data_IF_366572541515
#
_entry.id   IF_366572541515
#
_cell.length_a   1.000
_cell.length_b   1.000
_cell.length_c   1.000
_cell.angle_alpha   90.00
_cell.angle_beta   90.00
_cell.angle_gamma   90.00
#
_symmetry.space_group_name_H-M   'P 1'
#
loop_
_entity.id
_entity.type
_entity.pdbx_description
1 polymer ?
#
# COMPACT_ATOMS: atom_id res chain seq x y z
N UNK A 1 3.74 -4.23 22.22
CA UNK A 1 4.20 -3.39 22.82
C UNK A 1 4.75 -1.81 22.82
N UNK A 2 4.23 -0.72 23.11
CA UNK A 2 4.19 0.83 22.51
C UNK A 2 5.25 1.20 23.43
N UNK A 3 5.25 2.29 23.19
CA UNK A 3 5.67 3.32 24.15
C UNK A 3 5.56 3.75 25.38
N UNK A 4 4.39 3.12 25.65
CA UNK A 4 4.10 2.98 27.36
C UNK A 4 4.43 1.93 28.26
N UNK A 5 5.02 1.27 27.81
CA UNK A 5 6.45 0.15 28.52
C UNK A 5 7.73 0.71 28.17
N UNK A 6 7.77 1.22 27.24
CA UNK A 6 9.31 1.63 27.33
C UNK A 6 9.87 2.93 28.15
N UNK A 7 8.77 4.15 28.42
CA UNK A 7 9.22 5.37 28.99
C UNK A 7 9.01 4.87 30.85
N UNK A 8 8.05 4.34 31.30
CA UNK A 8 8.28 3.55 32.54
C UNK A 8 9.53 3.16 33.25
N UNK A 9 9.58 2.13 31.95
CA UNK A 9 10.99 0.94 32.49
C UNK A 9 12.18 1.78 32.19
N UNK A 10 12.12 2.41 31.57
CA UNK A 10 13.64 2.58 31.14
C UNK A 10 14.24 4.37 31.39
N UNK A 11 13.46 5.23 32.46
CA UNK A 11 13.59 6.64 32.97
C UNK A 11 12.85 7.19 31.54
N UNK A 12 12.21 8.31 31.74
CA UNK A 12 11.88 8.93 30.37
C UNK A 12 12.75 9.86 29.53
N UNK A 13 12.78 9.16 28.32
CA UNK A 13 13.64 10.05 27.57
C UNK A 13 12.70 11.02 26.52
N UNK A 14 13.63 11.83 25.56
CA UNK A 14 12.67 12.66 24.87
C UNK A 14 12.10 11.16 23.41
N UNK A 15 11.29 11.46 23.26
CA UNK A 15 10.58 10.99 22.36
C UNK A 15 10.10 11.09 20.79
N UNK A 16 10.47 10.76 19.98
CA UNK A 16 10.32 11.29 18.81
C UNK A 16 9.38 10.00 17.47
N UNK A 17 8.19 10.55 17.28
CA UNK A 17 7.55 10.03 16.58
C UNK A 17 7.36 10.26 14.92
N UNK A 18 8.14 9.85 13.94
CA UNK A 18 8.14 10.31 12.53
C UNK A 18 7.47 9.06 11.84
N UNK A 19 6.26 9.72 11.38
CA UNK A 19 5.33 9.12 10.42
C UNK A 19 4.65 9.82 9.07
N UNK A 20 3.75 9.22 8.68
CA UNK A 20 3.42 10.60 7.48
C UNK A 20 3.23 11.65 7.98
N UNK A 21 3.37 12.23 6.74
CA UNK A 21 2.91 14.16 6.97
C UNK A 21 1.11 14.19 7.35
N UNK A 22 0.56 13.20 6.89
CA UNK A 22 -0.92 13.06 7.04
C UNK A 22 -1.52 12.24 8.75
N UNK A 23 -0.89 11.67 8.85
CA UNK A 23 -1.17 11.60 10.56
C UNK A 23 -0.41 12.41 11.67
N UNK A 24 0.87 12.92 10.85
CA UNK A 24 1.05 14.41 11.52
C UNK A 24 0.20 15.21 12.04
N UNK A 25 -0.33 15.65 10.80
CA UNK A 25 -1.05 17.10 10.00
C UNK A 25 -2.60 17.21 10.86
N UNK A 26 -3.34 15.17 10.86
CA UNK A 26 -4.69 15.25 11.92
C UNK A 26 -4.20 14.92 13.53
N UNK A 27 -3.47 14.56 13.71
CA UNK A 27 -3.08 14.60 15.14
C UNK A 27 -3.13 13.02 15.36
N UNK A 28 -3.23 12.30 14.86
CA UNK A 28 -3.60 10.82 14.85
C UNK A 28 -2.83 10.01 16.41
N UNK A 29 -1.44 10.72 16.28
CA UNK A 29 -0.31 10.26 17.26
C UNK A 29 -0.93 10.74 18.62
N UNK A 30 -1.49 12.10 18.62
CA UNK A 30 -1.41 12.75 20.28
C UNK A 30 -2.66 11.85 20.59
N UNK A 31 -3.88 11.23 19.91
CA UNK A 31 -4.89 10.17 20.17
C UNK A 31 -3.97 8.79 20.71
N UNK A 32 -3.30 8.61 20.26
CA UNK A 32 -2.06 6.85 20.45
C UNK A 32 -1.69 7.51 22.07
N UNK A 33 -0.77 8.68 21.71
CA UNK A 33 0.16 8.96 23.25
C UNK A 33 -1.10 9.39 24.04
N UNK A 34 -1.80 9.62 24.34
CA UNK A 34 -2.57 10.49 25.34
C UNK A 34 -3.05 9.44 26.27
N UNK A 35 -3.58 7.76 25.88
CA UNK A 35 -3.76 7.05 27.27
C UNK A 35 -2.09 6.96 27.89
N UNK A 36 -0.99 7.18 27.33
CA UNK A 36 0.08 6.79 28.02
C UNK A 36 0.42 8.37 28.75
N UNK A 37 -0.51 9.01 29.35
CA UNK A 37 0.26 10.58 29.81
C UNK A 37 1.24 11.44 28.85
N UNK A 38 1.40 11.35 27.50
CA UNK A 38 2.14 11.79 26.45
C UNK A 38 1.42 12.74 25.94
N UNK A 39 2.04 13.67 25.75
CA UNK A 39 1.46 15.30 24.88
C UNK A 39 3.08 15.51 24.29
N UNK A 40 2.61 16.11 23.09
CA UNK A 40 3.54 17.03 22.44
C UNK A 40 3.48 18.60 22.54
N UNK A 41 2.64 18.96 23.92
CA UNK A 41 2.96 20.07 24.81
C UNK A 41 3.84 19.43 26.19
N UNK A 42 5.49 19.84 25.99
CA UNK A 42 6.18 19.27 27.18
C UNK A 42 5.65 19.60 28.62
N UNK A 43 4.68 20.54 29.02
CA UNK A 43 4.02 21.62 30.47
C UNK A 43 3.14 20.38 30.62
N UNK A 44 2.44 19.35 29.37
CA UNK A 44 1.41 18.56 29.94
C UNK A 44 2.06 17.09 30.11
N UNK A 45 3.27 16.98 30.16
CA UNK A 45 4.47 15.21 30.57
C UNK A 45 4.55 14.94 31.56
N UNK A 46 3.97 14.39 32.51
CA UNK A 46 4.14 13.95 33.82
C UNK A 46 6.02 13.89 34.25
N UNK A 47 6.79 13.73 32.72
CA UNK A 47 8.27 13.11 33.46
C UNK A 47 8.63 14.29 32.74
N UNK A 48 7.89 15.45 31.91
CA UNK A 48 8.59 16.71 31.41
C UNK A 48 9.54 16.21 30.58
N UNK A 49 9.52 15.11 29.85
CA UNK A 49 10.16 15.21 28.83
C UNK A 49 9.00 15.18 27.29
N UNK A 50 10.36 15.50 26.35
CA UNK A 50 10.18 16.26 25.09
C UNK A 50 9.05 15.27 24.27
N UNK A 51 8.19 14.93 23.60
CA UNK A 51 6.84 14.45 22.95
C UNK A 51 7.33 15.36 21.49
N UNK A 52 7.96 14.80 20.38
CA UNK A 52 7.76 15.46 19.16
C UNK A 52 7.05 14.42 18.07
N UNK A 53 6.56 14.57 17.14
CA UNK A 53 5.57 14.23 16.27
C UNK A 53 5.55 14.56 15.21
N UNK A 54 6.84 14.12 13.75
CA UNK A 54 6.50 15.05 12.55
C UNK A 54 6.90 14.06 11.58
N UNK A 55 7.03 14.30 10.64
CA UNK A 55 6.53 13.55 9.19
C UNK A 55 8.46 12.98 8.55
N UNK A 56 8.31 11.95 7.88
CA UNK A 56 9.40 11.54 7.64
C UNK A 56 9.96 12.18 5.90
N UNK A 57 9.37 13.36 5.67
CA UNK A 57 9.32 14.66 4.83
C UNK A 57 11.04 15.11 5.68
N UNK A 58 10.53 15.68 6.92
CA UNK A 58 11.45 16.22 8.31
C UNK A 58 12.48 15.29 8.99
N UNK A 59 12.72 13.95 8.77
CA UNK A 59 13.45 13.49 9.07
C UNK A 59 15.15 13.63 9.44
N UNK A 60 15.44 14.50 8.47
CA UNK A 60 16.16 15.02 8.04
C UNK A 60 16.82 16.22 9.58
N UNK A 61 16.10 16.95 9.94
CA UNK A 61 16.06 17.57 10.98
C UNK A 61 16.66 16.99 12.35
N UNK A 62 16.44 15.83 12.62
CA UNK A 62 16.70 15.00 13.64
C UNK A 62 17.86 13.87 13.91
N UNK A 63 18.95 14.58 12.77
CA UNK A 63 20.22 13.28 12.44
C UNK A 63 21.10 13.52 13.69
N UNK A 64 20.76 14.88 14.55
CA UNK A 64 21.76 15.38 15.37
C UNK A 64 21.65 14.55 17.02
N UNK A 65 19.85 14.34 16.82
CA UNK A 65 19.54 13.88 18.48
C UNK A 65 20.31 12.63 18.84
N UNK A 66 20.68 12.50 19.88
CA UNK A 66 21.16 11.55 20.99
C UNK A 66 20.65 11.05 22.09
N UNK A 67 20.67 10.12 22.37
CA UNK A 67 20.46 9.75 23.46
C UNK A 67 18.40 10.11 23.67
N UNK A 68 17.30 9.40 22.61
CA UNK A 68 16.90 9.77 22.73
C UNK A 68 15.83 8.26 22.40
N UNK A 69 14.51 7.92 22.50
CA UNK A 69 13.86 6.88 21.78
C UNK A 69 13.22 7.49 20.50
N UNK A 70 12.93 6.77 19.00
CA UNK A 70 12.62 6.90 18.36
C UNK A 70 11.33 5.69 17.86
N UNK A 71 10.16 6.49 17.23
CA UNK A 71 9.30 5.45 16.82
C UNK A 71 8.94 6.12 15.01
N UNK A 72 9.73 5.13 14.34
CA UNK A 72 9.09 5.02 12.96
C UNK A 72 8.39 4.22 12.31
N UNK A 73 7.15 4.87 12.29
CA UNK A 73 5.87 4.47 11.76
C UNK A 73 5.79 4.58 10.50
N UNK A 74 4.63 3.32 9.88
CA UNK A 74 4.65 3.40 8.39
C UNK A 74 5.72 3.40 7.77
N UNK A 75 7.08 2.33 8.18
CA UNK A 75 8.15 2.33 7.32
C UNK A 75 8.44 3.28 6.02
N UNK A 76 9.57 3.51 5.45
CA UNK A 76 9.99 4.40 4.33
C UNK A 76 11.09 3.89 3.80
N UNK A 77 11.83 3.44 5.04
CA UNK A 77 13.65 3.38 4.31
C UNK A 77 13.70 2.22 3.70
N UNK A 78 13.23 2.46 2.27
CA UNK A 78 13.55 1.19 1.21
C UNK A 78 14.57 2.02 0.32
N UNK A 79 15.25 1.54 -0.17
CA UNK A 79 16.52 1.90 -0.91
C UNK A 79 17.68 2.71 -0.11
N UNK A 80 17.97 3.62 -0.71
CA UNK A 80 19.13 4.52 -0.26
C UNK A 80 19.11 5.52 -0.08
N UNK A 81 18.29 6.39 -0.31
CA UNK A 81 17.96 7.65 -0.34
C UNK A 81 18.12 8.55 0.82
N UNK A 82 17.34 9.87 0.79
CA UNK A 82 18.11 10.94 1.88
C UNK A 82 17.45 10.26 3.24
N UNK A 83 16.36 9.90 3.23
CA UNK A 83 15.23 9.27 4.75
C UNK A 83 15.99 8.13 5.07
N UNK A 84 16.41 7.05 4.50
CA UNK A 84 17.69 5.88 4.71
C UNK A 84 18.52 6.33 5.33
N UNK A 85 19.47 7.65 4.53
CA UNK A 85 20.89 8.08 5.22
C UNK A 85 20.46 8.67 6.35
N UNK A 86 19.52 9.79 7.02
CA UNK A 86 19.15 10.51 8.04
C UNK A 86 18.84 8.71 9.23
N UNK A 87 17.83 8.12 8.80
CA UNK A 87 17.39 6.96 9.78
C UNK A 87 18.72 6.21 10.25
N UNK A 88 19.67 6.07 9.37
CA UNK A 88 20.58 5.11 10.01
C UNK A 88 21.69 6.71 10.59
N UNK A 89 21.56 7.56 10.60
CA UNK A 89 22.50 8.29 11.23
C UNK A 89 21.70 8.32 13.01
N UNK A 90 20.60 8.42 12.56
CA UNK A 90 19.89 8.80 13.96
C UNK A 90 19.67 7.06 14.84
N UNK A 91 19.27 6.12 14.14
CA UNK A 91 19.58 4.81 14.69
C UNK A 91 20.37 4.41 15.50
N UNK A 92 22.00 4.99 14.79
CA UNK A 92 23.16 4.68 15.77
C UNK A 92 23.74 5.46 16.82
N UNK A 93 23.01 6.44 17.26
CA UNK A 93 22.82 6.96 18.79
C UNK A 93 21.81 7.35 19.61
N UNK A 94 20.97 6.48 18.72
CA UNK A 94 19.14 6.12 19.70
C UNK A 94 19.11 5.07 19.77
N UNK A 95 17.99 4.98 20.57
CA UNK A 95 16.83 3.65 20.77
C UNK A 95 15.76 3.83 19.92
N UNK A 96 15.13 2.98 18.84
CA UNK A 96 14.24 3.00 17.91
C UNK A 96 13.43 1.74 17.48
N UNK A 97 12.05 1.93 17.69
CA UNK A 97 11.16 0.52 16.70
C UNK A 97 10.86 1.35 15.41
N UNK A 98 10.70 0.37 14.43
CA UNK A 98 9.82 0.53 13.40
C UNK A 98 8.62 -0.31 13.18
N UNK A 99 7.09 0.77 12.54
CA UNK A 99 6.12 -0.16 12.76
C UNK A 99 6.01 -0.20 11.27
N UNK A 100 5.79 -1.37 10.69
CA UNK A 100 4.91 -1.72 9.71
C UNK A 100 4.15 -2.70 9.18
N UNK A 101 3.27 -2.36 8.87
CA UNK A 101 2.25 -3.49 8.22
C UNK A 101 2.56 -4.40 7.31
N UNK A 102 3.67 -3.80 6.57
CA UNK A 102 4.72 -4.45 5.30
C UNK A 102 5.80 -4.18 5.40
N UNK A 103 6.94 -4.73 6.24
CA UNK A 103 8.11 -4.66 6.20
C UNK A 103 9.17 -4.88 5.19
N UNK A 104 8.97 -5.84 4.19
CA UNK A 104 9.39 -5.61 3.06
C UNK A 104 9.21 -6.55 2.14
N UNK A 105 8.83 -6.80 0.90
CA UNK A 105 8.91 -7.59 -0.01
C UNK A 105 9.76 -8.66 -0.60
N UNK A 106 11.25 -7.88 -0.76
CA UNK A 106 12.50 -7.86 -1.14
C UNK A 106 13.76 -7.85 -0.16
N UNK A 107 14.77 -8.62 -0.01
CA UNK A 107 15.83 -8.33 0.81
C UNK A 107 16.54 -7.29 0.57
N UNK A 108 16.36 -6.20 -0.32
CA UNK A 108 16.76 -5.24 -0.38
C UNK A 108 15.80 -4.38 0.76
N UNK A 109 14.66 -4.55 1.00
CA UNK A 109 14.31 -3.47 1.63
C UNK A 109 14.34 -3.74 3.15
N UNK A 110 14.94 -4.91 3.59
CA UNK A 110 15.83 -4.72 4.79
C UNK A 110 17.11 -4.64 4.87
N UNK A 111 17.70 -4.55 3.82
CA UNK A 111 19.12 -3.75 4.16
C UNK A 111 19.32 -2.58 4.97
N UNK A 112 18.46 -1.86 5.14
CA UNK A 112 18.54 -0.57 6.00
C UNK A 112 18.38 -0.80 7.17
N UNK A 113 17.51 -1.64 7.55
CA UNK A 113 17.40 -2.53 8.76
C UNK A 113 18.50 -3.21 9.42
N UNK A 114 18.94 -4.25 8.67
CA UNK A 114 20.04 -4.89 8.85
C UNK A 114 21.26 -4.12 9.20
N UNK A 115 21.66 -3.06 8.89
CA UNK A 115 22.73 -2.13 8.94
C UNK A 115 22.37 -1.51 10.03
N UNK A 116 21.29 -0.89 10.10
CA UNK A 116 21.07 0.03 11.76
C UNK A 116 21.19 -1.19 12.88
N UNK A 117 20.98 -2.55 12.40
CA UNK A 117 21.03 -3.73 13.70
C UNK A 117 22.81 -4.09 13.50
N UNK A 118 23.49 -3.38 12.99
CA UNK A 118 25.00 -4.08 12.88
C UNK A 118 25.03 -5.53 12.01
N UNK A 119 24.32 -5.65 11.74
CA UNK A 119 24.26 -7.13 11.01
C UNK A 119 25.40 -7.02 9.75
N UNK A 120 25.30 -5.75 9.20
CA UNK A 120 26.53 -5.21 7.54
C UNK A 120 26.64 -4.03 8.02
N UNK A 121 27.35 -3.28 7.80
CA UNK A 121 28.54 -2.12 7.80
C UNK A 121 27.63 -1.37 6.62
N UNK A 122 27.76 -1.54 5.95
CA UNK A 122 26.74 -1.02 4.52
C UNK A 122 26.44 -1.72 3.60
N UNK A 123 25.39 -1.16 2.76
CA UNK A 123 24.70 -1.49 1.55
C UNK A 123 25.69 -2.12 0.97
N UNK A 124 27.28 -2.35 0.66
CA UNK A 124 27.95 -2.73 0.19
C UNK A 124 28.34 -4.22 0.12
N UNK A 125 28.56 -4.08 1.57
CA UNK A 125 28.78 -5.75 2.75
C UNK A 125 27.50 -6.54 2.27
N UNK A 126 26.69 -5.96 2.50
CA UNK A 126 25.41 -6.85 2.09
C UNK A 126 25.72 -7.04 0.39
N UNK A 127 25.72 -6.53 -0.69
CA UNK A 127 25.95 -6.88 -2.06
C UNK A 127 26.60 -7.83 -2.40
N UNK A 128 27.72 -7.55 -1.76
CA UNK A 128 28.70 -8.74 -1.91
C UNK A 128 28.77 -10.57 -1.52
N UNK A 129 27.87 -10.26 -0.01
CA UNK A 129 27.48 -11.49 0.62
C UNK A 129 26.33 -12.10 0.01
N UNK A 130 25.37 -11.45 -0.57
CA UNK A 130 23.73 -11.77 -0.51
C UNK A 130 23.43 -11.39 -2.42
N UNK A 131 24.12 -10.53 -3.31
CA UNK A 131 23.15 -10.48 -4.64
C UNK A 131 24.29 -11.16 -5.40
N UNK A 132 23.57 -11.35 -6.33
CA UNK A 132 24.40 -12.54 -7.93
C UNK A 132 23.16 -11.54 -8.96
N UNK A 133 24.13 -10.64 -9.11
CA UNK A 133 23.32 -9.50 -10.64
C UNK A 133 23.19 -10.30 -11.82
N UNK A 134 22.01 -9.96 -12.77
CA UNK A 134 22.42 -10.58 -13.96
C UNK A 134 22.90 -10.41 -15.18
N UNK A 135 24.32 -10.91 -15.33
CA UNK A 135 25.30 -10.28 -16.28
C UNK A 135 24.46 -10.12 -17.56
N UNK A 136 23.38 -10.58 -18.22
CA UNK A 136 22.63 -10.14 -19.38
C UNK A 136 21.73 -9.19 -19.15
N UNK A 137 21.73 -8.57 -18.03
CA UNK A 137 21.24 -6.94 -18.12
C UNK A 137 21.31 -6.08 -18.31
N UNK A 138 20.66 -4.86 -19.32
CA UNK A 138 21.67 -3.83 -19.37
C UNK A 138 21.68 -2.40 -18.36
N UNK A 139 20.90 -3.25 -17.38
CA UNK A 139 20.43 -2.23 -15.86
C UNK A 139 20.89 -3.42 -14.71
N UNK A 140 21.98 -2.81 -13.75
CA UNK A 140 22.22 -3.77 -12.66
C UNK A 140 20.59 -4.07 -11.97
N UNK A 141 20.34 -6.19 -12.24
CA UNK A 141 18.95 -6.10 -12.12
C UNK A 141 19.52 -7.62 -11.21
N UNK A 142 19.35 -7.96 -10.49
CA UNK A 142 19.40 -8.90 -8.99
C UNK A 142 18.39 -10.18 -9.87
N UNK A 143 19.85 -11.05 -10.10
CA UNK A 143 19.06 -12.26 -10.75
C UNK A 143 18.47 -13.20 -9.16
N UNK A 144 19.24 -13.61 -8.50
CA UNK A 144 19.22 -14.20 -7.06
C UNK A 144 19.78 -13.84 -5.92
N UNK A 145 19.40 -13.75 -4.64
CA UNK A 145 20.04 -13.54 -3.75
C UNK A 145 20.91 -15.22 -3.19
N UNK A 146 21.87 -14.60 -2.87
CA UNK A 146 22.65 -16.21 -1.99
C UNK A 146 22.60 -16.28 -0.35
N UNK A 147 23.05 -17.12 0.38
CA UNK A 147 22.68 -17.35 1.73
C UNK A 147 21.48 -16.95 2.33
N UNK A 148 20.47 -17.19 1.47
CA UNK A 148 18.56 -16.78 2.20
C UNK A 148 18.54 -17.21 3.16
N UNK A 149 18.89 -18.59 3.72
CA UNK A 149 18.43 -19.06 4.87
C UNK A 149 18.96 -18.25 6.25
N UNK A 150 20.45 -17.62 6.13
CA UNK A 150 21.06 -16.64 6.91
C UNK A 150 20.06 -14.92 7.11
N UNK A 151 19.50 -14.91 6.16
CA UNK A 151 18.71 -13.52 5.92
C UNK A 151 17.73 -13.88 6.43
N UNK A 152 17.32 -15.25 6.09
CA UNK A 152 15.87 -15.18 6.99
C UNK A 152 16.41 -15.45 8.87
N UNK A 153 17.21 -16.14 9.10
CA UNK A 153 17.07 -16.09 10.59
C UNK A 153 17.92 -14.19 10.93
N UNK A 154 18.34 -13.27 10.53
CA UNK A 154 18.76 -12.45 10.51
C UNK A 154 16.93 -11.44 10.86
N UNK A 155 16.43 -11.96 10.01
CA UNK A 155 14.97 -11.23 10.21
C UNK A 155 14.03 -11.34 11.26
N UNK A 156 14.04 -12.60 11.35
CA UNK A 156 13.50 -13.04 12.27
C UNK A 156 13.77 -12.65 13.85
N UNK A 157 15.05 -12.55 13.90
CA UNK A 157 15.83 -12.00 15.01
C UNK A 157 15.33 -10.38 15.73
N UNK A 158 15.17 -9.84 14.29
CA UNK A 158 14.72 -8.01 14.91
C UNK A 158 12.92 -8.10 14.14
N UNK A 159 12.71 -8.87 13.49
CA UNK A 159 11.18 -8.92 13.21
C UNK A 159 10.00 -9.77 14.39
N UNK A 160 9.40 -8.46 15.16
CA UNK A 160 8.66 -9.27 16.07
C UNK A 160 7.01 -9.05 15.33
N UNK A 161 6.48 -10.25 15.17
CA UNK A 161 5.28 -10.35 14.71
C UNK A 161 4.26 -10.47 15.02
N UNK A 162 3.50 -9.48 15.84
CA UNK A 162 2.21 -8.88 16.38
C UNK A 162 0.99 -10.41 16.35
N UNK A 163 1.16 -11.35 17.23
CA UNK A 163 -0.28 -12.44 17.07
C UNK A 163 -1.27 -11.66 17.36
N UNK A 164 -1.68 -10.61 16.71
CA UNK A 164 -2.89 -10.39 16.50
C UNK A 164 -3.92 -10.84 15.86
N UNK A 165 -4.66 -11.63 16.61
CA UNK A 165 -6.02 -12.36 16.05
C UNK A 165 -7.38 -11.29 15.88
N UNK A 166 -7.43 -11.39 15.26
CA UNK A 166 -8.76 -10.06 14.18
C UNK A 166 -10.02 -11.09 15.23
N UNK A 167 -11.20 -9.77 15.20
CA UNK A 167 -11.94 -10.16 15.66
C UNK A 167 -12.97 -9.82 14.65
N UNK A 168 -12.38 -10.01 13.31
CA UNK A 168 -13.33 -9.99 11.98
C UNK A 168 -12.96 -10.83 11.00
N UNK A 169 -14.00 -11.32 10.69
CA UNK A 169 -13.95 -12.27 9.19
C UNK A 169 -13.34 -11.86 8.08
N UNK A 170 -12.78 -11.88 7.36
CA UNK A 170 -12.98 -11.17 5.50
C UNK A 170 -13.41 -12.23 4.50
N UNK A 171 -14.46 -11.74 4.20
CA UNK A 171 -14.86 -12.52 2.86
C UNK A 171 -14.69 -11.62 1.42
N UNK A 172 -13.97 -12.67 0.82
CA UNK A 172 -13.31 -11.87 -0.26
C UNK A 172 -14.30 -12.72 -1.35
N UNK A 173 -14.66 -11.69 -2.33
CA UNK A 173 -15.53 -12.64 -3.55
C UNK A 173 -14.82 -12.21 -4.85
N UNK A 174 -14.47 -13.13 -5.61
CA UNK A 174 -14.08 -12.45 -6.71
C UNK A 174 -15.73 -12.59 -8.01
N UNK A 175 -15.55 -10.97 -8.11
CA UNK A 175 -17.20 -11.25 -9.29
C UNK A 175 -16.68 -11.03 -10.78
N UNK A 176 -16.57 -12.11 -11.27
CA UNK A 176 -16.67 -12.19 -13.11
C UNK A 176 -17.38 -11.50 -13.67
N UNK A 177 -16.76 -10.50 -14.49
CA UNK A 177 -16.98 -9.72 -15.07
C UNK A 177 -17.01 -10.00 -16.97
N UNK A 178 -17.72 -9.38 -17.86
CA UNK A 178 -17.05 -9.71 -19.05
C UNK A 178 -16.42 -8.41 -19.25
N UNK A 179 -15.96 -8.14 -20.68
CA UNK A 179 -15.04 -7.48 -21.33
C UNK A 179 -15.66 -7.51 -22.97
N UNK A 180 -15.50 -6.46 -23.63
CA UNK A 180 -15.51 -6.22 -25.18
C UNK A 180 -14.16 -7.29 -25.44
N UNK A 181 -14.08 -8.24 -26.03
CA UNK A 181 -12.91 -9.98 -26.46
C UNK A 181 -12.65 -8.29 -28.18
N UNK A 182 -13.48 -8.68 -28.50
CA UNK A 182 -12.89 -7.92 -29.75
C UNK A 182 -12.09 -6.46 -29.85
N UNK A 183 -12.37 -5.89 -29.30
CA UNK A 183 -11.40 -4.26 -28.91
C UNK A 183 -10.31 -5.23 -27.92
N UNK A 184 -10.58 -5.55 -27.35
CA UNK A 184 -9.07 -6.01 -26.20
C UNK A 184 -8.08 -6.56 -27.17
N UNK A 185 -8.98 -7.91 -27.89
CA UNK A 185 -7.73 -8.66 -29.23
C UNK A 185 -7.05 -7.25 -30.23
N UNK A 186 -8.03 -6.82 -30.80
CA UNK A 186 -7.32 -5.63 -31.67
C UNK A 186 -6.39 -4.41 -31.08
N UNK A 187 -6.64 -3.99 -29.69
CA UNK A 187 -5.58 -3.36 -28.95
C UNK A 187 -4.18 -4.34 -28.73
N UNK A 188 -4.23 -5.39 -28.26
CA UNK A 188 -3.43 -6.14 -28.35
C UNK A 188 -2.73 -6.96 -29.80
N UNK A 189 -2.99 -6.83 -30.65
CA UNK A 189 -2.64 -7.53 -31.83
C UNK A 189 -2.30 -5.91 -32.85
N UNK A 190 -2.76 -5.11 -32.66
CA UNK A 190 -2.55 -3.73 -33.73
C UNK A 190 -1.69 -3.13 -33.03
N UNK A 191 -1.62 -2.74 -31.34
CA UNK A 191 -0.49 -1.57 -30.98
C UNK A 191 -0.72 -0.54 -30.91
N UNK A 192 -2.35 -0.06 -31.31
CA UNK A 192 -3.02 1.31 -31.62
C UNK A 192 -3.86 1.59 -30.12
N UNK A 193 -3.34 2.54 -29.45
CA UNK A 193 -4.42 4.06 -28.72
C UNK A 193 -5.83 4.21 -29.37
N UNK A 194 -6.52 3.39 -29.03
CA UNK A 194 -8.09 3.68 -29.59
C UNK A 194 -8.84 5.35 -29.41
N UNK A 195 -8.00 5.67 -28.55
CA UNK A 195 -8.45 6.79 -27.65
C UNK A 195 -7.54 8.22 -27.69
N UNK A 196 -6.44 8.36 -28.52
CA UNK A 196 -5.43 8.76 -29.08
C UNK A 196 -5.34 8.88 -30.85
N UNK A 197 -5.72 7.78 -30.83
CA UNK A 197 -5.66 7.52 -32.21
C UNK A 197 -4.15 7.67 -33.11
N UNK A 198 -3.42 7.29 -32.04
CA UNK A 198 -1.72 6.85 -32.30
C UNK A 198 -1.38 5.24 -32.26
N UNK A 199 -0.53 5.21 -32.24
CA UNK A 199 0.75 3.42 -31.91
C UNK A 199 1.11 3.64 -30.61
N UNK A 200 0.97 2.48 -30.24
CA UNK A 200 1.49 2.32 -28.44
C UNK A 200 2.73 1.83 -28.78
N UNK A 201 3.14 2.78 -28.21
CA UNK A 201 5.05 2.76 -27.74
C UNK A 201 5.61 2.15 -26.70
N UNK A 202 4.76 2.20 -25.15
CA UNK A 202 5.07 1.65 -23.92
C UNK A 202 4.80 0.24 -23.99
N UNK A 203 5.34 -0.45 -23.12
CA UNK A 203 4.66 -1.43 -22.38
C UNK A 203 3.34 -0.84 -21.71
N UNK A 204 3.86 0.14 -20.72
CA UNK A 204 2.95 0.67 -19.45
C UNK A 204 1.39 1.03 -20.43
N UNK A 205 1.72 2.26 -21.44
CA UNK A 205 0.78 2.10 -22.16
C UNK A 205 0.09 1.10 -22.78
N UNK A 206 0.54 -0.05 -23.02
CA UNK A 206 -0.13 -1.06 -23.72
C UNK A 206 -1.20 -1.62 -22.59
N UNK A 207 -0.98 -1.74 -21.75
CA UNK A 207 -1.42 -2.18 -20.11
C UNK A 207 -2.50 -1.19 -19.97
N UNK A 208 -1.99 0.30 -19.94
CA UNK A 208 -3.19 1.06 -19.73
C UNK A 208 -4.45 1.00 -20.19
N UNK A 209 -4.13 0.90 -21.89
CA UNK A 209 -5.32 0.89 -23.06
C UNK A 209 -6.22 -0.47 -22.70
N UNK A 210 -5.53 -1.76 -22.41
CA UNK A 210 -5.77 -2.86 -22.46
C UNK A 210 -6.94 -2.81 -21.40
N UNK A 211 -6.41 -2.30 -20.07
CA UNK A 211 -7.38 -2.01 -19.04
C UNK A 211 -8.45 -0.89 -19.07
N UNK A 212 -8.08 -0.22 -19.98
CA UNK A 212 -9.35 0.68 -20.21
C UNK A 212 -10.90 0.31 -20.94
N UNK A 213 -10.08 -0.68 -22.25
CA UNK A 213 -10.74 -1.51 -22.63
C UNK A 213 -12.25 -2.86 -21.65
N UNK A 214 -11.21 -3.05 -20.70
CA UNK A 214 -12.05 -3.73 -19.86
C UNK A 214 -12.37 -3.14 -18.96
N UNK A 215 -12.08 -2.03 -18.13
CA UNK A 215 -12.62 -1.19 -16.76
C UNK A 215 -13.78 -0.62 -17.44
N UNK A 216 -14.02 -0.07 -18.92
CA UNK A 216 -14.73 0.78 -19.87
C UNK A 216 -15.87 0.10 -19.56
N UNK A 217 -16.12 -1.44 -19.53
CA UNK A 217 -17.58 -1.87 -20.08
C UNK A 217 -18.54 -2.10 -19.59
N UNK A 218 -19.89 -1.74 -20.10
CA UNK A 218 -20.93 -1.49 -18.92
C UNK A 218 -21.63 -2.43 -17.93
N UNK A 219 -20.97 -3.42 -18.67
CA UNK A 219 -21.07 -4.90 -17.84
C UNK A 219 -20.15 -4.62 -16.16
N UNK A 220 -19.10 -3.78 -15.93
CA UNK A 220 -18.37 -4.05 -14.91
C UNK A 220 -19.52 -2.86 -13.74
N UNK A 221 -20.16 -1.60 -14.33
CA UNK A 221 -21.01 -0.79 -14.02
C UNK A 221 -21.93 -1.42 -13.25
N UNK A 222 -22.69 -2.61 -13.84
CA UNK A 222 -23.93 -2.87 -13.74
C UNK A 222 -23.25 -3.56 -12.57
N UNK A 223 -22.58 -4.47 -12.75
CA UNK A 223 -22.17 -5.10 -11.08
C UNK A 223 -21.88 -4.55 -9.95
N UNK A 224 -20.76 -3.53 -10.77
CA UNK A 224 -21.09 -2.31 -9.24
C UNK A 224 -22.16 -2.03 -8.28
N UNK A 225 -22.95 -1.32 -9.03
CA UNK A 225 -24.52 -1.67 -9.05
C UNK A 225 -25.53 -2.13 -8.35
N UNK A 226 -25.15 -3.36 -8.68
CA UNK A 226 -25.68 -4.72 -8.00
C UNK A 226 -25.29 -4.90 -6.53
N UNK A 227 -23.62 -4.55 -6.36
CA UNK A 227 -23.31 -4.50 -4.94
C UNK A 227 -23.56 -3.21 -4.06
N UNK A 228 -23.85 -2.40 -4.56
CA UNK A 228 -24.24 -0.96 -3.87
C UNK A 228 -25.91 -1.12 -3.33
N UNK A 229 -26.56 -1.63 -4.34
CA UNK A 229 -28.11 -1.71 -4.06
C UNK A 229 -28.11 -3.33 -2.66
N UNK A 230 -27.05 -3.94 -2.65
CA UNK A 230 -26.66 -5.19 -1.48
C UNK A 230 -26.34 -4.13 -0.52
N UNK A 231 -25.33 -3.02 -0.43
CA UNK A 231 -25.06 -2.41 0.74
C UNK A 231 -24.98 -0.80 0.39
N UNK A 232 -25.68 -0.60 0.84
CA UNK A 232 -26.17 1.00 0.89
C UNK A 232 -25.01 1.86 1.64
N UNK A 233 -24.11 1.61 1.81
CA UNK A 233 -22.47 2.26 2.28
C UNK A 233 -21.09 1.16 1.88
N UNK A 234 -20.47 1.94 1.02
CA UNK A 234 -19.14 1.25 -0.42
C UNK A 234 -18.60 2.31 -0.48
N UNK A 235 -17.49 1.39 -0.63
CA UNK A 235 -15.96 2.31 -0.38
C UNK A 235 -15.35 1.33 -2.06
N UNK A 236 -15.50 2.21 -2.85
CA UNK A 236 -15.19 1.77 -4.16
C UNK A 236 -13.95 2.49 -4.48
N UNK A 237 -12.71 1.23 -4.55
CA UNK A 237 -11.53 1.80 -5.03
C UNK A 237 -10.74 1.15 -6.71
N UNK A 238 -10.56 2.71 -6.50
CA UNK A 238 -10.11 2.41 -8.39
C UNK A 238 -8.65 3.15 -8.74
N UNK A 239 -8.21 2.59 -10.17
CA UNK A 239 -6.57 3.22 -9.93
C UNK A 239 -7.08 4.73 -10.95
N UNK A 240 -7.78 4.90 -11.91
CA UNK A 240 -7.63 5.85 -13.22
C UNK A 240 -8.75 6.60 -13.53
N UNK A 241 -8.75 8.29 -13.65
CA UNK A 241 -9.30 9.11 -13.92
C UNK A 241 -10.41 8.41 -14.77
N UNK A 242 -10.14 7.87 -15.89
CA UNK A 242 -11.46 7.69 -16.81
C UNK A 242 -12.40 6.57 -15.89
N UNK A 243 -11.91 5.65 -14.74
CA UNK A 243 -12.76 4.65 -13.86
C UNK A 243 -13.02 5.82 -12.74
N UNK A 244 -13.34 7.09 -12.59
CA UNK A 244 -13.78 7.72 -11.63
C UNK A 244 -14.54 8.76 -12.16
N UNK A 245 -14.58 8.74 -14.11
CA UNK A 245 -15.29 9.51 -14.78
C UNK A 245 -16.82 8.72 -15.09
N UNK A 246 -16.17 7.62 -15.56
CA UNK A 246 -17.43 6.13 -15.15
C UNK A 246 -18.02 6.28 -13.96
N UNK A 247 -17.41 6.18 -12.56
CA UNK A 247 -18.27 5.84 -11.77
C UNK A 247 -19.10 7.26 -11.37
N UNK A 248 -18.79 8.58 -11.20
CA UNK A 248 -19.21 9.57 -10.88
C UNK A 248 -20.66 9.94 -11.94
N UNK A 249 -20.72 9.05 -13.11
CA UNK A 249 -21.84 9.19 -14.03
C UNK A 249 -22.79 7.40 -14.03
N UNK A 250 -22.81 7.23 -12.97
CA UNK A 250 -23.67 6.11 -12.54
C UNK A 250 -24.74 6.74 -11.85
N UNK A 251 -25.95 6.41 -12.03
CA UNK A 251 -27.08 6.29 -10.74
C UNK A 251 -27.62 5.41 -9.69
N UNK A 252 -26.71 5.58 -8.59
CA UNK A 252 -26.96 4.97 -7.53
C UNK A 252 -27.93 4.59 -6.77
N UNK A 253 -28.81 5.36 -7.43
CA UNK A 253 -30.28 5.57 -6.52
C UNK A 253 -30.67 6.44 -5.95
N UNK A 254 -31.65 6.69 -5.03
CA UNK A 254 -32.38 7.48 -4.91
C UNK A 254 -32.02 7.63 -3.38
N UNK A 255 -31.50 8.80 -2.42
CA UNK A 255 -30.92 8.85 -1.61
C UNK A 255 -29.58 8.70 -1.59
N UNK A 256 -28.28 8.34 -2.55
CA UNK A 256 -27.26 7.75 -2.38
C UNK A 256 -26.60 9.17 -2.09
N UNK A 257 -25.47 9.13 -1.08
CA UNK A 257 -24.39 10.53 -0.98
C UNK A 257 -23.30 9.62 -1.96
N UNK A 258 -22.57 10.89 -2.60
CA UNK A 258 -21.12 10.47 -3.72
C UNK A 258 -20.34 11.26 -2.84
N UNK A 259 -19.27 11.02 -2.41
CA UNK A 259 -17.81 11.83 -2.34
C UNK A 259 -16.70 10.98 -2.94
N UNK A 260 -15.61 11.64 -2.71
CA UNK A 260 -14.32 11.10 -3.37
C UNK A 260 -12.97 11.81 -2.65
N UNK A 261 -12.38 10.37 -2.30
CA UNK A 261 -11.29 10.58 -2.39
C UNK A 261 -9.94 10.62 -3.16
N UNK A 262 -8.73 11.33 -3.30
CA UNK A 262 -7.83 11.20 -4.73
C UNK A 262 -6.67 12.38 -4.44
N UNK A 263 -6.10 12.65 -5.91
CA UNK A 263 -4.83 13.43 -5.89
C UNK A 263 -5.48 14.98 -5.81
N UNK A 264 -6.90 15.40 -6.27
CA UNK A 264 -7.13 16.43 -6.20
C UNK A 264 -7.90 16.78 -5.50
N UNK A 265 -8.84 16.10 -5.08
CA UNK A 265 -10.11 16.42 -3.87
C UNK A 265 -9.77 15.17 -2.37
N UNK A 266 -10.05 15.59 -1.27
CA UNK A 266 -10.27 15.02 -0.41
C UNK A 266 -11.89 15.69 0.51
N UNK A 267 -12.80 14.84 0.20
CA UNK A 267 -13.63 14.79 0.99
C UNK A 267 -14.07 13.61 2.24
N UNK A 268 -14.45 14.23 3.22
CA UNK A 268 -14.77 13.49 4.36
C UNK A 268 -15.36 12.22 3.58
N UNK A 269 -15.67 11.01 4.58
CA UNK A 269 -16.40 10.01 4.32
C UNK A 269 -18.50 10.49 4.57
N UNK A 270 -19.13 10.32 3.83
CA UNK A 270 -20.60 10.78 4.02
C UNK A 270 -21.14 10.20 5.52
N UNK A 271 -21.32 11.03 5.96
CA UNK A 271 -22.51 10.19 7.52
C UNK A 271 -23.84 9.72 7.24
N UNK A 272 -24.10 9.53 6.16
CA UNK A 272 -25.49 9.25 5.76
C UNK A 272 -25.94 7.73 5.94
N UNK A 273 -27.25 7.51 5.49
CA UNK A 273 -27.55 6.11 5.82
C UNK A 273 -27.21 5.46 4.51
N UNK A 274 -27.23 6.22 3.62
CA UNK A 274 -26.57 5.45 2.05
C UNK A 274 -26.11 6.48 1.28
N UNK A 275 -24.50 5.58 0.74
CA UNK A 275 -22.95 6.28 0.40
C UNK A 275 -22.29 5.54 -0.34
N UNK A 276 -21.80 6.10 -1.67
CA UNK A 276 -20.27 5.74 -2.44
C UNK A 276 -19.19 6.35 -2.08
N UNK A 277 -18.20 5.97 -1.64
CA UNK A 277 -16.96 6.55 -1.60
C UNK A 277 -15.99 6.18 -2.14
N UNK A 278 -15.83 7.02 -3.31
CA UNK A 278 -14.57 6.61 -4.18
C UNK A 278 -13.61 7.32 -4.12
N UNK A 279 -12.93 5.88 -4.16
CA UNK A 279 -11.34 6.20 -3.52
C UNK A 279 -10.56 6.04 -4.27
N UNK A 280 -9.49 6.80 -4.94
CA UNK A 280 -7.82 6.35 -5.61
C UNK A 280 -6.89 5.64 -5.01
N UNK A 281 -6.25 4.85 -5.28
CA UNK A 281 -5.36 3.97 -4.82
C UNK A 281 -4.17 4.64 -4.54
N UNK A 282 -3.25 5.39 -5.41
CA UNK A 282 -2.58 6.17 -5.03
C UNK A 282 -2.81 7.43 -3.85
N UNK A 283 -3.58 7.90 -3.74
CA UNK A 283 -3.82 8.96 -2.68
C UNK A 283 -4.91 8.43 -1.56
N UNK A 284 -5.71 7.52 -1.75
CA UNK A 284 -6.36 6.61 -0.50
C UNK A 284 -6.02 5.23 0.19
N UNK A 285 -4.93 4.49 -0.06
CA UNK A 285 -4.39 3.58 -0.10
C UNK A 285 -3.57 3.66 1.65
N UNK A 286 -3.33 4.75 2.01
CA UNK A 286 -2.57 5.52 3.49
C UNK A 286 -3.72 6.39 4.04
N UNK A 287 -3.35 6.35 5.52
CA UNK A 287 -3.76 7.48 6.12
C UNK A 287 -5.30 8.23 6.71
N UNK A 288 -6.16 6.79 6.59
CA UNK A 288 -7.78 7.07 6.87
C UNK A 288 -8.16 6.21 7.39
N UNK A 289 -9.20 5.92 7.73
CA UNK A 289 -9.75 4.79 8.45
C UNK A 289 -11.22 4.70 8.11
N UNK A 290 -12.00 3.90 8.12
CA UNK A 290 -13.74 3.80 8.11
C UNK A 290 -14.38 2.90 8.94
N UNK A 291 -14.91 2.85 9.79
CA UNK A 291 -15.44 1.87 10.72
C UNK A 291 -16.87 2.01 10.63
N UNK A 292 -17.35 2.70 9.56
CA UNK A 292 -19.39 3.06 9.36
C UNK A 292 -19.97 2.32 8.22
N UNK A 293 -18.46 1.20 7.11
CA UNK A 293 -19.20 0.26 6.68
C UNK A 293 -18.53 -0.78 6.57
N UNK A 294 -19.23 -1.87 6.20
CA UNK A 294 -18.22 -3.31 6.50
C UNK A 294 -17.78 -3.64 4.64
N UNK A 295 -18.39 -2.63 3.95
CA UNK A 295 -18.05 -3.14 2.39
C UNK A 295 -16.96 -2.28 1.38
N UNK A 296 -16.31 -2.98 0.88
CA UNK A 296 -14.81 -2.45 -0.18
C UNK A 296 -15.48 -3.49 -1.48
N UNK A 297 -15.27 -2.33 -2.40
CA UNK A 297 -15.57 -2.58 -3.67
C UNK A 297 -13.94 -2.57 -4.25
N UNK A 298 -13.37 -3.40 -5.05
CA UNK A 298 -11.70 -2.81 -6.05
C UNK A 298 -12.56 -3.31 -7.46
N UNK A 299 -12.97 -1.35 -7.78
CA UNK A 299 -13.77 -1.74 -9.22
C UNK A 299 -12.67 -2.32 -10.09
N UNK A 300 -11.13 -1.75 -9.91
CA UNK A 300 -10.01 -2.76 -10.51
C UNK A 300 -8.67 -2.57 -9.68
N UNK A 301 -8.09 -4.43 -9.88
CA UNK A 301 -6.89 -4.39 -9.60
C UNK A 301 -5.86 -3.54 -9.07
N UNK A 302 -4.99 -3.27 -8.10
CA UNK A 302 -3.80 -2.39 -8.59
C UNK A 302 -3.08 -3.22 -8.68
N UNK A 303 -2.12 -2.75 -9.50
CA UNK A 303 -0.49 -3.44 -9.64
C UNK A 303 0.29 -4.07 -8.60
N UNK A 304 0.14 -3.51 -7.92
CA UNK A 304 0.88 -3.54 -5.83
C UNK A 304 0.15 -4.11 -4.88
N UNK A 305 0.78 -5.14 -4.37
CA UNK A 305 0.31 -6.32 -3.73
C UNK A 305 0.01 -5.30 -2.36
N UNK A 306 0.98 -4.75 -1.79
CA UNK A 306 1.07 -3.71 -0.72
C UNK A 306 -0.12 -2.52 -1.11
N UNK A 307 -0.18 -2.07 -2.01
CA UNK A 307 -1.48 -0.92 -1.78
C UNK A 307 -2.79 -2.03 -1.90
N UNK A 308 -2.94 -3.18 -2.25
CA UNK A 308 -4.30 -3.81 -2.10
C UNK A 308 -4.42 -4.24 -0.80
N UNK A 309 -3.18 -4.78 -0.18
CA UNK A 309 -3.36 -5.37 1.46
C UNK A 309 -3.76 -3.81 1.95
N UNK A 310 -3.14 -2.69 1.93
CA UNK A 310 -3.69 -1.68 2.68
C UNK A 310 -4.89 -0.67 2.49
N UNK A 311 -5.36 -1.10 1.33
CA UNK A 311 -7.12 -0.65 0.95
C UNK A 311 -8.09 -1.25 1.34
N UNK A 312 -7.55 -2.60 1.64
CA UNK A 312 -8.85 -3.28 2.56
C UNK A 312 -8.40 -3.02 3.93
N UNK A 313 -7.73 -3.34 3.98
CA UNK A 313 -6.96 -2.81 5.74
C UNK A 313 -7.99 -1.77 6.25
N UNK A 314 -8.62 -0.69 5.50
CA UNK A 314 -9.38 0.95 5.72
C UNK A 314 -10.69 0.41 6.61
N UNK A 315 -11.38 -0.83 6.75
CA UNK A 315 -12.58 -0.86 7.26
C UNK A 315 -11.69 -1.98 8.30
N UNK A 316 -11.00 -2.62 8.23
CA UNK A 316 -10.62 -3.71 9.28
C UNK A 316 -9.64 -3.12 10.25
N UNK A 317 -9.90 -2.65 10.97
CA UNK A 317 -10.07 -1.63 12.40
C UNK A 317 -9.87 -2.83 14.12
N UNK A 318 -9.26 -2.31 14.91
CA UNK A 318 -9.66 -2.46 16.27
C UNK A 318 -10.77 -1.79 16.42
N UNK A 319 -11.27 -0.89 16.14
CA UNK A 319 -12.92 0.01 16.88
C UNK A 319 -14.23 -0.34 15.48
N UNK A 320 -13.77 -1.41 14.32
CA UNK A 320 -14.97 -1.69 13.76
C UNK A 320 -16.02 -1.94 14.21
N UNK A 321 -17.17 -1.89 14.72
CA UNK A 321 -18.55 -2.24 15.09
C UNK A 321 -19.28 -3.94 14.41
N UNK A 322 -18.33 -4.19 12.93
CA UNK A 322 -18.74 -5.25 12.20
C UNK A 322 -17.70 -6.70 12.50
N UNK A 323 -18.33 -7.76 12.40
CA UNK A 323 -17.76 -9.03 12.91
C UNK A 323 -17.12 -9.47 11.55
N UNK A 324 -18.37 -9.17 10.24
CA UNK A 324 -18.13 -9.64 8.86
C UNK A 324 -17.51 -8.55 8.15
N UNK A 325 -16.57 -8.67 7.82
CA UNK A 325 -16.07 -7.40 6.36
C UNK A 325 -16.02 -8.35 4.90
N UNK A 326 -16.57 -7.24 3.85
CA UNK A 326 -17.16 -7.87 2.93
C UNK A 326 -15.97 -7.05 1.30
N UNK A 327 -15.10 -7.67 0.72
CA UNK A 327 -14.38 -7.39 -0.29
C UNK A 327 -14.69 -8.23 -1.45
N UNK A 328 -14.76 -7.05 -2.48
CA UNK A 328 -15.68 -7.75 -3.68
C UNK A 328 -14.67 -7.01 -4.62
N UNK A 329 -13.98 -8.22 -5.60
CA UNK A 329 -13.26 -7.85 -6.78
C UNK A 329 -13.99 -8.07 -7.90
N UNK A 330 -14.06 -6.82 -8.29
CA UNK A 330 -14.20 -7.07 -10.13
C UNK A 330 -13.36 -7.34 -10.63
N UNK A 331 -13.37 -8.48 -11.21
CA UNK A 331 -12.47 -9.33 -12.63
C UNK A 331 -12.90 -9.48 -13.71
N UNK A 332 -12.53 -9.34 -14.74
CA UNK A 332 -12.34 -10.06 -15.92
C UNK A 332 -12.02 -11.20 -16.24
N UNK A 333 -12.18 -12.09 -17.41
CA UNK A 333 -11.16 -13.46 -17.51
C UNK A 333 -9.94 -12.92 -19.03
N UNK A 334 -10.06 -11.66 -18.78
CA UNK A 334 -8.93 -10.83 -19.88
C UNK A 334 -7.57 -11.52 -19.14
N UNK A 335 -6.24 -11.39 -20.80
CA UNK A 335 -5.39 -11.83 -20.26
C UNK A 335 -4.50 -11.22 -18.95
N UNK A 336 -4.82 -9.54 -18.98
CA UNK A 336 -4.40 -8.90 -18.10
C UNK A 336 -4.49 -8.83 -16.64
N UNK A 337 -6.38 -9.03 -16.43
CA UNK A 337 -6.74 -8.99 -15.52
C UNK A 337 -6.26 -10.74 -14.32
N UNK A 338 -6.32 -11.64 -15.31
CA UNK A 338 -5.77 -12.90 -14.73
C UNK A 338 -4.38 -12.80 -14.37
N UNK A 339 -3.54 -11.80 -15.37
CA UNK A 339 -2.22 -11.71 -14.77
C UNK A 339 -1.53 -11.07 -13.72
N UNK A 340 -2.37 -10.02 -13.70
CA UNK A 340 -2.68 -9.17 -12.34
C UNK A 340 -2.78 -9.67 -11.05
N UNK A 341 -4.28 -9.93 -11.09
CA UNK A 341 -4.44 -11.61 -9.94
C UNK A 341 -3.47 -12.38 -9.39
N UNK A 342 -2.75 -13.26 -10.59
CA UNK A 342 -2.02 -14.04 -10.50
C UNK A 342 -0.52 -13.28 -9.71
N UNK A 343 -0.18 -12.36 -9.95
CA UNK A 343 0.88 -11.33 -9.46
C UNK A 343 0.75 -11.71 -8.16
N UNK A 344 -1.38 -10.81 -7.92
CA UNK A 344 -1.40 -10.49 -6.25
C UNK A 344 -1.24 -11.67 -5.00
N UNK A 345 -1.82 -13.26 -6.06
CA UNK A 345 -2.15 -14.13 -5.43
C UNK A 345 -0.62 -15.07 -4.79
N UNK A 346 0.47 -14.42 -5.65
CA UNK A 346 2.09 -14.69 -5.33
C UNK A 346 2.51 -13.67 -4.00
N UNK A 347 1.80 -12.80 -3.92
CA UNK A 347 2.03 -11.64 -3.10
C UNK A 347 3.39 -10.91 -3.74
N UNK A 348 3.34 -10.38 -4.80
CA UNK A 348 4.04 -9.70 -5.84
C UNK A 348 3.64 -8.60 -6.60
N UNK A 349 4.38 -8.33 -6.71
CA UNK A 349 3.42 -6.44 -7.52
C UNK A 349 3.72 -7.15 -8.80
N UNK A 350 2.46 -6.71 -10.29
CA UNK A 350 2.18 -6.66 -11.27
C UNK A 350 3.54 -6.25 -12.18
N UNK A 351 4.09 -6.26 -12.86
CA UNK A 351 5.29 -6.12 -13.97
C UNK A 351 4.58 -6.27 -15.58
N UNK A 352 4.36 -5.06 -15.85
CA UNK A 352 3.88 -4.84 -17.34
C UNK A 352 4.71 -5.06 -18.47
N UNK A 353 6.07 -5.48 -18.36
CA UNK A 353 7.39 -5.53 -19.04
C UNK A 353 7.25 -7.03 -19.31
N UNK A 354 7.12 -7.59 -18.36
CA UNK A 354 6.92 -8.95 -18.07
C UNK A 354 5.76 -9.62 -18.95
N UNK A 355 4.66 -9.11 -19.01
CA UNK A 355 3.44 -9.19 -19.16
C UNK A 355 3.71 -9.37 -20.87
N UNK A 356 3.61 -8.18 -21.00
CA UNK A 356 3.62 -7.76 -22.68
C UNK A 356 5.11 -8.72 -22.96
N UNK A 357 6.17 -9.01 -22.61
CA UNK A 357 7.38 -9.87 -23.24
C UNK A 357 6.28 -11.28 -23.43
N UNK A 358 5.27 -11.75 -22.79
CA UNK A 358 4.69 -13.29 -22.15
C UNK A 358 3.68 -13.04 -23.67
N UNK A 359 3.41 -11.58 -23.93
CA UNK A 359 1.84 -12.27 -24.74
C UNK A 359 2.47 -11.81 -26.08
N UNK A 360 3.45 -11.67 -26.50
CA UNK A 360 4.15 -11.42 -27.87
C UNK A 360 4.61 -12.49 -28.16
N UNK A 361 5.27 -13.70 -27.16
CA UNK A 361 6.08 -14.83 -27.47
C UNK A 361 4.75 -15.75 -28.83
N UNK A 362 5.01 -16.15 -30.04
CA UNK A 362 4.69 -16.80 -30.76
C UNK A 362 4.03 -18.39 -29.95
N UNK A 363 2.90 -18.46 -29.82
CA UNK A 363 2.36 -19.54 -29.72
C UNK A 363 2.90 -20.88 -30.26
N UNK A 364 4.10 -21.54 -29.45
CA UNK A 364 4.59 -22.86 -29.63
C UNK A 364 3.57 -23.46 -30.15
N UNK A 365 3.35 -24.09 -31.02
CA UNK A 365 2.53 -25.13 -31.84
C UNK A 365 2.74 -26.38 -30.53
N UNK A 366 2.11 -26.58 -29.97
CA UNK A 366 2.39 -27.97 -29.26
C UNK A 366 2.39 -29.10 -30.51
N UNK A 367 3.42 -29.84 -30.45
CA UNK A 367 3.54 -30.73 -31.47
C UNK A 367 2.53 -31.97 -30.89
#
# INVERSE_FOLDING_TARGET
MGTGDYVPMNSPKDLYVITTARKRDTCEWEGELAPFLLSTHPESNYYKNKVVVDSWNNIGKYKEVTNAFFIFDEQRVVGYGAWTKAFLKIAKSNRWILLSATPGDTWQDYIPVFIANGFYRNKTDFIDQHVVYDWRAKYPKIDRYLNTGRLIRLRDRILVTMDFQRQTVSHHEDVAVPYDIATYKTVMRRRWNLWEDRPIETAGELCYSLRRVVNSDDARSVALLELVEKHPKVIVFYNFDYELDILKSLYYGEGFEIAEWNGHKHQPIPDGDKWVYLVQYTAGCEGWNCITTDTIVFYSQNYSYKVMVQAAGRIDRLTTPYTDLYYYHLKSFSGIDLAISKALKAKKNFNEGKFVGWATKPMSRAA
#
